data_IF_426295905065
#
_entry.id   IF_426295905065
#
_cell.length_a   1.000
_cell.length_b   1.000
_cell.length_c   1.000
_cell.angle_alpha   90.00
_cell.angle_beta   90.00
_cell.angle_gamma   90.00
#
_symmetry.space_group_name_H-M   'P 1'
#
loop_
_entity.id
_entity.type
_entity.pdbx_description
1 polymer ?
#
# COMPACT_ATOMS: atom_id res chain seq x y z
N UNK A 1 11.75 27.25 -12.21
CA UNK A 1 12.80 26.68 -12.71
C UNK A 1 13.61 26.85 -14.01
N UNK A 2 12.95 26.70 -15.47
CA UNK A 2 13.39 26.87 -16.76
C UNK A 2 13.91 28.09 -16.81
N UNK A 3 13.19 29.31 -16.49
CA UNK A 3 13.37 30.66 -16.39
C UNK A 3 14.84 31.13 -15.87
N UNK A 4 15.12 30.43 -14.56
CA UNK A 4 16.51 30.69 -14.16
C UNK A 4 17.43 29.82 -14.49
N UNK A 5 17.52 29.41 -15.49
CA UNK A 5 18.69 28.26 -16.68
C UNK A 5 18.29 26.91 -15.94
N UNK A 6 17.22 26.54 -15.36
CA UNK A 6 17.13 24.80 -14.79
C UNK A 6 17.33 24.11 -15.96
N UNK A 7 17.75 22.96 -16.41
CA UNK A 7 17.60 21.95 -17.26
C UNK A 7 16.07 20.95 -17.38
N UNK A 8 15.63 20.71 -18.46
CA UNK A 8 14.27 20.07 -18.03
C UNK A 8 13.87 19.03 -17.18
N UNK A 9 14.92 17.99 -16.85
CA UNK A 9 14.91 16.88 -15.67
C UNK A 9 14.89 18.13 -14.40
N UNK A 10 15.78 19.16 -14.20
CA UNK A 10 16.07 19.38 -12.67
C UNK A 10 14.84 20.22 -12.61
N UNK A 11 13.95 20.90 -13.42
CA UNK A 11 12.86 21.33 -13.44
C UNK A 11 11.57 20.97 -13.23
N UNK A 12 11.81 19.35 -13.80
CA UNK A 12 10.58 18.95 -13.45
C UNK A 12 10.84 18.31 -12.21
N UNK A 13 11.87 17.68 -12.08
CA UNK A 13 12.39 17.50 -10.45
C UNK A 13 12.08 18.26 -9.50
N UNK A 14 12.62 19.71 -9.30
CA UNK A 14 12.53 20.50 -8.21
C UNK A 14 11.06 21.30 -8.01
N UNK A 15 10.07 20.90 -9.58
CA UNK A 15 9.10 22.30 -9.37
C UNK A 15 7.64 21.08 -9.53
N UNK A 16 7.60 20.07 -10.72
CA UNK A 16 6.52 19.20 -10.83
C UNK A 16 6.44 18.03 -9.53
N UNK A 17 7.64 17.48 -9.22
CA UNK A 17 7.91 16.30 -8.46
C UNK A 17 7.36 16.62 -7.40
N UNK A 18 7.72 17.67 -6.28
CA UNK A 18 7.27 17.77 -5.30
C UNK A 18 5.57 18.07 -4.98
N UNK A 19 5.13 19.05 -6.50
CA UNK A 19 3.70 19.50 -6.49
C UNK A 19 3.13 17.71 -6.46
N UNK A 20 3.16 16.69 -7.38
CA UNK A 20 2.84 15.79 -7.62
C UNK A 20 3.02 14.60 -6.17
N UNK A 21 4.24 15.16 -5.30
CA UNK A 21 3.86 14.26 -3.93
C UNK A 21 3.45 13.84 -3.47
N UNK A 22 2.18 14.51 -2.78
CA UNK A 22 0.73 14.02 -2.05
C UNK A 22 -0.49 13.51 -2.90
N UNK A 23 0.08 13.78 -4.23
CA UNK A 23 -1.10 12.77 -4.92
C UNK A 23 -0.59 11.22 -5.22
N UNK A 24 0.70 11.33 -5.29
CA UNK A 24 1.72 10.37 -5.60
C UNK A 24 1.17 8.91 -3.79
N UNK A 25 1.24 9.78 -3.04
CA UNK A 25 1.20 9.19 -1.70
C UNK A 25 -0.45 8.41 -1.75
N UNK A 26 -1.48 9.29 -2.10
CA UNK A 26 -2.29 9.02 -2.26
C UNK A 26 -2.62 7.74 -3.06
N UNK A 27 -2.12 7.88 -4.18
CA UNK A 27 -2.13 6.91 -5.55
C UNK A 27 -1.27 5.67 -4.81
N UNK A 28 -0.18 6.01 -4.27
CA UNK A 28 0.40 4.57 -3.68
C UNK A 28 -0.17 3.75 -2.68
N UNK A 29 -0.89 4.57 -1.48
CA UNK A 29 -1.48 3.80 -0.54
C UNK A 29 -3.14 2.77 -1.43
N UNK A 30 -3.85 3.70 -2.20
CA UNK A 30 -5.11 3.20 -2.92
C UNK A 30 -4.00 1.69 -4.07
N UNK A 31 -3.10 1.76 -4.52
CA UNK A 31 -2.52 1.10 -5.35
C UNK A 31 -2.21 -0.28 -4.46
N UNK A 32 -1.27 -0.06 -3.57
CA UNK A 32 -1.26 -1.27 -2.83
C UNK A 32 -2.29 -1.66 -2.07
N UNK A 33 -3.52 -1.23 -1.44
CA UNK A 33 -4.88 -1.60 -0.64
C UNK A 33 -5.20 -2.52 -2.25
N UNK A 34 -5.33 -2.25 -3.15
CA UNK A 34 -5.85 -2.64 -4.37
C UNK A 34 -5.02 -3.73 -5.01
N UNK A 35 -3.66 -3.82 -4.56
CA UNK A 35 -3.21 -5.24 -5.08
C UNK A 35 -2.87 -6.70 -3.33
N UNK A 36 -3.13 -5.58 -2.58
CA UNK A 36 -3.81 -6.68 -1.32
C UNK A 36 -4.76 -6.58 -1.20
N UNK A 37 -6.20 -6.96 -1.90
CA UNK A 37 -7.13 -7.41 -1.88
C UNK A 37 -7.26 -8.20 -3.31
N UNK A 38 -6.39 -8.19 -4.30
CA UNK A 38 -6.17 -9.40 -4.99
C UNK A 38 -5.93 -11.06 -4.75
N UNK A 39 -7.15 -11.01 -4.78
CA UNK A 39 -6.65 -12.84 -4.13
C UNK A 39 -6.55 -13.71 -5.27
N UNK A 40 -7.56 -13.33 -6.53
CA UNK A 40 -7.48 -14.16 -7.68
C UNK A 40 -6.51 -14.45 -8.69
N UNK A 41 -5.71 -13.34 -8.67
CA UNK A 41 -4.44 -13.46 -9.42
C UNK A 41 -3.08 -14.34 -8.68
N UNK A 42 -3.39 -13.74 -7.47
CA UNK A 42 -2.30 -14.53 -6.51
C UNK A 42 -2.75 -15.98 -6.60
N UNK A 43 -3.92 -16.82 -6.44
CA UNK A 43 -4.49 -18.05 -6.49
C UNK A 43 -3.86 -18.58 -7.67
N UNK A 44 -3.38 -17.70 -8.95
CA UNK A 44 -3.08 -18.72 -10.34
C UNK A 44 -2.02 -18.21 -10.61
N UNK A 45 -1.34 -17.41 -9.77
CA UNK A 45 0.23 -17.32 -9.84
C UNK A 45 0.98 -18.20 -8.73
N UNK A 46 0.58 -18.71 -8.09
CA UNK A 46 1.02 -19.19 -6.93
C UNK A 46 1.65 -20.42 -7.28
N UNK A 47 3.04 -20.33 -7.07
CA UNK A 47 4.06 -21.92 -7.11
C UNK A 47 3.03 -22.92 -6.29
N UNK A 48 3.31 -24.19 -6.68
CA UNK A 48 2.99 -25.28 -5.86
C UNK A 48 3.95 -25.25 -4.65
N UNK A 49 3.32 -25.06 -3.28
CA UNK A 49 4.43 -25.52 -2.12
C UNK A 49 4.34 -23.64 -1.43
N UNK A 50 3.64 -22.87 -1.85
CA UNK A 50 3.54 -21.88 -0.96
C UNK A 50 2.16 -20.92 -1.04
N UNK A 51 1.70 -21.02 0.52
CA UNK A 51 0.37 -20.47 1.07
C UNK A 51 0.49 -18.91 0.80
N UNK A 52 -0.13 -18.17 0.23
CA UNK A 52 -0.47 -16.92 -0.01
C UNK A 52 -1.28 -17.07 1.23
N UNK A 53 -1.91 -15.33 1.82
CA UNK A 53 -2.20 -15.07 2.82
C UNK A 53 -3.98 -15.43 2.19
N UNK A 54 -4.16 -14.49 1.27
CA UNK A 54 -5.42 -14.75 0.42
C UNK A 54 -5.67 -16.23 0.18
N UNK A 55 -5.36 -17.12 -0.11
CA UNK A 55 -5.92 -18.61 -0.10
C UNK A 55 -5.53 -19.05 0.80
N UNK A 56 -5.13 -18.99 1.64
CA UNK A 56 -5.31 -19.36 3.28
C UNK A 56 -6.42 -18.85 4.23
N UNK A 57 -6.64 -18.01 3.35
CA UNK A 57 -7.84 -17.28 4.33
C UNK A 57 -9.15 -17.82 3.49
N UNK A 58 -9.24 -17.99 2.47
CA UNK A 58 -10.31 -18.49 1.54
C UNK A 58 -10.58 -20.20 1.89
N UNK A 59 -9.27 -20.59 2.67
CA UNK A 59 -9.49 -22.33 2.66
C UNK A 59 -10.26 -22.57 4.04
N UNK A 60 -9.45 -21.30 4.68
CA UNK A 60 -9.59 -21.65 6.34
C UNK A 60 -11.18 -21.00 6.43
N UNK A 61 -11.93 -20.24 5.54
CA UNK A 61 -13.35 -20.05 5.31
C UNK A 61 -13.99 -20.75 4.64
N UNK A 62 -13.69 -21.43 3.64
CA UNK A 62 -14.38 -22.11 2.92
C UNK A 62 -14.84 -23.51 3.20
N UNK A 63 -13.37 -24.20 3.81
CA UNK A 63 -12.98 -26.01 4.48
C UNK A 63 -12.93 -26.26 5.65
N UNK A 64 -12.04 -25.39 6.20
CA UNK A 64 -11.62 -25.46 7.96
C UNK A 64 -12.21 -24.87 8.47
N UNK A 65 -11.53 -24.00 9.04
CA UNK A 65 -12.83 -23.21 10.29
C UNK A 65 -12.62 -21.92 10.29
N UNK A 66 -14.05 -21.30 9.83
CA UNK A 66 -14.38 -20.10 9.94
C UNK A 66 -13.88 -18.93 11.03
N UNK A 67 -13.73 -19.17 12.41
CA UNK A 67 -12.94 -18.37 13.67
C UNK A 67 -11.83 -18.74 13.39
N UNK A 68 -11.36 -19.30 12.88
CA UNK A 68 -9.66 -19.29 12.50
C UNK A 68 -9.52 -18.03 11.42
N UNK A 69 -10.68 -18.29 10.04
CA UNK A 69 -10.07 -17.29 9.48
C UNK A 69 -10.60 -16.05 9.92
N UNK A 70 -11.81 -15.73 10.45
CA UNK A 70 -12.00 -14.05 11.59
C UNK A 70 -10.89 -13.85 12.18
N UNK A 71 -10.14 -14.85 12.69
CA UNK A 71 -8.87 -14.33 13.58
C UNK A 71 -7.81 -13.46 12.55
N UNK A 72 -7.32 -14.63 11.40
CA UNK A 72 -6.12 -13.59 10.30
C UNK A 72 -6.55 -12.75 10.17
N UNK A 73 -7.65 -12.48 9.06
CA UNK A 73 -8.72 -11.20 8.95
C UNK A 73 -8.56 -10.21 9.70
N UNK A 74 -9.07 -10.03 10.77
CA UNK A 74 -8.29 -8.95 12.15
C UNK A 74 -7.31 -8.57 12.38
N UNK A 75 -6.26 -9.90 12.22
CA UNK A 75 -5.02 -9.39 12.46
C UNK A 75 -4.59 -8.50 11.05
N UNK A 76 -4.73 -9.02 10.16
CA UNK A 76 -4.25 -8.20 8.68
C UNK A 76 -5.03 -7.21 8.67
N UNK A 77 -5.89 -6.71 9.21
CA UNK A 77 -7.05 -5.41 9.20
C UNK A 77 -6.26 -4.68 10.22
N UNK A 78 -5.60 -5.22 11.66
CA UNK A 78 -4.80 -4.23 12.45
C UNK A 78 -4.03 -4.06 11.61
N UNK A 79 -2.75 -4.68 11.30
CA UNK A 79 -1.99 -4.78 10.59
C UNK A 79 -2.08 -3.32 9.33
N UNK A 80 -2.89 -3.39 8.87
CA UNK A 80 -2.93 -2.47 7.77
C UNK A 80 -3.28 -0.76 8.19
N UNK A 81 -4.61 -0.88 8.85
CA UNK A 81 -4.52 0.47 10.14
C UNK A 81 -3.42 0.75 10.96
N UNK A 82 -2.64 -0.15 11.29
CA UNK A 82 -1.35 0.42 11.84
C UNK A 82 -0.45 0.82 11.20
N UNK A 83 -0.17 0.34 10.37
CA UNK A 83 0.49 1.06 9.16
C UNK A 83 0.37 2.24 8.64
N UNK A 84 -1.01 2.62 8.32
CA UNK A 84 -1.88 3.84 8.14
C UNK A 84 -1.83 5.09 9.23
N UNK A 85 -1.96 4.15 10.56
CA UNK A 85 -1.35 5.53 11.63
C UNK A 85 0.37 5.82 12.19
N UNK A 86 1.01 4.65 11.65
CA UNK A 86 2.48 5.29 11.61
C UNK A 86 2.37 6.10 10.33
N UNK A 87 2.39 6.07 9.24
CA UNK A 87 2.31 6.92 8.10
C UNK A 87 1.21 8.22 8.20
N UNK A 88 0.74 8.27 8.41
CA UNK A 88 -0.09 9.25 9.39
C UNK A 88 0.73 9.86 10.48
N UNK A 89 1.05 9.09 11.15
CA UNK A 89 1.78 10.16 11.96
C UNK A 89 3.03 10.66 11.98
N UNK A 90 3.59 10.21 10.97
CA UNK A 90 5.19 10.68 10.78
C UNK A 90 4.80 11.59 9.66
N UNK A 91 3.56 11.60 8.59
CA UNK A 91 3.47 13.33 8.00
C UNK A 91 2.89 14.19 9.33
N UNK A 92 2.29 13.49 10.12
CA UNK A 92 2.06 15.05 11.13
C UNK A 92 3.05 15.67 11.29
N UNK A 93 4.63 14.72 11.87
CA UNK A 93 5.98 15.42 12.26
C UNK A 93 6.63 15.69 10.99
N UNK A 94 6.13 15.77 9.96
CA UNK A 94 7.06 16.75 9.01
C UNK A 94 6.67 18.26 9.16
N UNK A 95 7.13 19.12 9.90
CA UNK A 95 6.70 20.67 10.00
C UNK A 95 6.43 21.09 8.54
N UNK A 96 5.80 21.93 8.43
CA UNK A 96 5.63 22.57 6.94
C UNK A 96 7.40 23.12 6.90
N UNK A 97 8.12 22.85 6.48
CA UNK A 97 9.13 24.00 6.54
C UNK A 97 8.27 25.06 5.33
N UNK A 98 8.12 26.09 6.28
CA UNK A 98 8.05 27.62 5.21
C UNK A 98 8.85 28.20 4.31
#
# INVERSE_FOLDING_TARGET
>A
ARVGGAGPARAFVDTTLPLLRPALTVAFVLAFLACATEITLSVLLVPAGSEVLGTLLFELQSYADPAAAAVLACAFVALVVAGQAVLAWARRRVPEVR
#
